data_IF_581351591956
#
_entry.id   IF_581351591956
#
_cell.length_a   1.000
_cell.length_b   1.000
_cell.length_c   1.000
_cell.angle_alpha   90.00
_cell.angle_beta   90.00
_cell.angle_gamma   90.00
#
_symmetry.space_group_name_H-M   'P 1'
#
loop_
_entity.id
_entity.type
_entity.pdbx_description
1 polymer ?
#
# COMPACT_ATOMS: atom_id res chain seq x y z
N UNK A 1 40.70 29.26 -9.64
CA UNK A 1 39.68 29.61 -10.66
C UNK A 1 38.73 29.86 -9.81
N UNK A 2 37.63 30.74 -9.74
CA UNK A 2 36.62 30.79 -9.28
C UNK A 2 35.58 30.85 -11.06
N UNK A 3 34.48 29.99 -10.86
CA UNK A 3 33.79 30.35 -11.95
C UNK A 3 32.18 29.96 -11.02
N UNK A 4 31.45 31.42 -10.89
CA UNK A 4 30.46 32.05 -10.53
C UNK A 4 29.41 31.93 -11.94
N UNK A 5 28.65 31.16 -11.42
CA UNK A 5 26.86 30.67 -12.74
C UNK A 5 26.17 31.52 -11.29
N UNK A 6 26.23 32.62 -12.24
CA UNK A 6 24.72 33.23 -11.76
C UNK A 6 23.17 32.70 -11.99
N UNK A 7 22.55 32.42 -11.64
CA UNK A 7 21.18 31.66 -11.86
C UNK A 7 20.38 32.99 -11.69
N UNK A 8 19.54 33.56 -12.93
CA UNK A 8 18.74 34.93 -12.91
C UNK A 8 16.94 34.33 -12.73
N UNK A 9 16.73 34.39 -11.60
CA UNK A 9 14.99 34.19 -11.29
C UNK A 9 14.14 35.42 -12.24
N UNK A 10 13.53 34.76 -13.06
CA UNK A 10 12.57 35.35 -14.05
C UNK A 10 10.86 34.84 -13.18
N UNK A 11 10.47 35.91 -12.54
CA UNK A 11 8.94 35.92 -12.16
C UNK A 11 8.21 36.46 -13.13
N UNK A 12 7.22 35.24 -13.81
CA UNK A 12 6.34 35.88 -14.22
C UNK A 12 4.87 35.65 -13.67
N UNK A 13 4.31 36.77 -12.96
CA UNK A 13 3.08 36.75 -12.19
C UNK A 13 1.98 36.98 -13.52
N UNK A 14 1.16 35.65 -13.38
CA UNK A 14 -0.08 36.10 -14.97
C UNK A 14 -1.50 35.86 -13.95
N UNK A 15 -1.87 37.40 -13.53
CA UNK A 15 -3.20 37.54 -13.22
C UNK A 15 -4.17 37.08 -14.14
N UNK A 16 -5.18 36.42 -14.21
CA UNK A 16 -6.45 36.14 -14.90
C UNK A 16 -7.44 35.75 -14.19
N UNK A 17 -8.26 36.75 -13.71
CA UNK A 17 -9.45 36.81 -14.73
C UNK A 17 -10.51 35.88 -14.06
N UNK A 18 -11.30 36.65 -13.47
CA UNK A 18 -12.58 36.33 -12.80
C UNK A 18 -13.87 36.08 -14.12
N UNK A 19 -13.97 34.75 -14.64
CA UNK A 19 -15.20 34.67 -15.32
C UNK A 19 -16.42 34.14 -14.52
N UNK A 20 -17.30 35.07 -14.40
CA UNK A 20 -18.61 34.84 -14.52
C UNK A 20 -19.45 33.75 -14.88
N UNK A 21 -20.16 32.61 -14.67
CA UNK A 21 -20.86 31.47 -14.91
C UNK A 21 -21.91 31.84 -14.77
N UNK A 22 -22.88 31.78 -15.94
CA UNK A 22 -24.30 31.85 -15.70
C UNK A 22 -25.00 30.54 -15.24
N UNK A 23 -25.61 30.27 -14.15
CA UNK A 23 -26.60 29.96 -13.37
C UNK A 23 -27.58 29.49 -13.99
N UNK A 24 -28.16 28.34 -14.30
CA UNK A 24 -29.20 27.55 -15.24
C UNK A 24 -30.09 27.61 -13.64
N UNK A 25 -31.02 28.17 -14.25
CA UNK A 25 -32.64 28.16 -13.50
C UNK A 25 -33.23 27.02 -14.00
N UNK A 26 -33.48 26.14 -13.06
CA UNK A 26 -34.39 25.11 -13.40
C UNK A 26 -35.48 25.49 -12.58
N UNK A 27 -36.94 26.26 -12.99
CA UNK A 27 -37.71 25.39 -12.26
C UNK A 27 -38.47 24.73 -13.06
N UNK A 28 -38.90 23.40 -12.90
CA UNK A 28 -39.71 22.20 -12.80
C UNK A 28 -39.90 21.00 -12.10
N UNK A 29 -40.79 21.80 -11.43
CA UNK A 29 -41.96 20.82 -10.26
C UNK A 29 -42.34 19.74 -11.82
N UNK A 30 -41.76 18.49 -11.56
CA UNK A 30 -42.65 17.46 -11.89
C UNK A 30 -43.04 16.12 -10.76
N UNK A 31 -44.52 16.31 -9.40
CA UNK A 31 -44.38 15.11 -8.80
C UNK A 31 -44.44 13.70 -9.19
N UNK A 32 -43.03 12.76 -8.82
CA UNK A 32 -43.32 11.35 -8.89
C UNK A 32 -43.43 10.88 -7.48
N UNK A 33 -44.90 10.25 -7.55
CA UNK A 33 -45.25 9.15 -6.78
C UNK A 33 -44.19 8.13 -6.65
N UNK A 34 -43.34 8.47 -5.28
CA UNK A 34 -42.48 7.24 -4.12
C UNK A 34 -43.34 6.46 -3.73
N UNK A 35 -44.07 5.09 -4.41
CA UNK A 35 -43.81 4.32 -4.35
C UNK A 35 -42.51 3.59 -3.24
N UNK A 36 -43.01 3.79 -1.87
CA UNK A 36 -41.85 3.01 -1.12
C UNK A 36 -42.29 2.03 -0.89
N UNK A 37 -41.34 1.06 -1.85
CA UNK A 37 -41.62 -0.47 -1.29
C UNK A 37 -40.27 -0.83 -0.40
N UNK A 38 -41.26 -1.02 0.97
CA UNK A 38 -40.42 -1.47 2.12
C UNK A 38 -39.67 -2.77 1.98
N UNK A 39 -38.12 -2.86 1.65
CA UNK A 39 -37.60 -3.94 1.41
C UNK A 39 -37.17 -4.10 2.82
N UNK A 40 -37.67 -5.04 3.32
CA UNK A 40 -37.66 -5.88 4.43
C UNK A 40 -35.84 -5.92 5.08
N UNK A 41 -35.27 -5.29 5.58
CA UNK A 41 -33.95 -4.96 6.31
C UNK A 41 -33.39 -7.11 6.17
N UNK A 42 -32.63 -6.82 6.00
CA UNK A 42 -31.67 -8.45 6.29
C UNK A 42 -31.04 -7.79 7.23
N UNK A 43 -30.94 -7.78 8.25
CA UNK A 43 -30.08 -7.86 9.18
C UNK A 43 -29.16 -8.64 9.67
N UNK A 44 -28.42 -8.61 8.36
CA UNK A 44 -27.04 -9.58 8.17
C UNK A 44 -26.29 -9.28 9.51
N UNK A 45 -25.96 -9.58 10.48
CA UNK A 45 -25.07 -9.28 11.26
C UNK A 45 -23.66 -9.10 10.52
N UNK A 46 -22.57 -8.26 10.92
CA UNK A 46 -21.60 -8.04 9.78
C UNK A 46 -20.70 -9.34 10.55
N UNK A 47 -20.71 -10.00 9.07
CA UNK A 47 -19.78 -11.39 8.89
C UNK A 47 -18.10 -11.09 9.63
N UNK A 48 -17.43 -11.61 10.71
CA UNK A 48 -16.28 -11.23 10.84
C UNK A 48 -15.53 -11.29 9.62
N UNK A 49 -14.51 -10.98 9.32
CA UNK A 49 -13.42 -10.98 8.48
C UNK A 49 -12.50 -11.66 8.06
N UNK A 50 -12.85 -12.52 7.03
CA UNK A 50 -12.16 -13.98 6.72
C UNK A 50 -10.51 -13.85 7.53
N UNK A 51 -10.62 -15.01 8.14
CA UNK A 51 -9.48 -15.15 9.07
C UNK A 51 -8.37 -15.41 7.63
N UNK A 52 -7.41 -14.98 7.92
CA UNK A 52 -6.06 -15.07 7.08
C UNK A 52 -6.11 -16.86 6.73
N UNK A 53 -5.87 -16.94 5.50
CA UNK A 53 -5.87 -18.24 5.07
C UNK A 53 -4.20 -18.58 4.39
N UNK A 54 -3.28 -19.56 5.39
CA UNK A 54 -2.07 -19.84 4.49
C UNK A 54 -2.35 -20.52 2.92
N UNK A 55 -3.25 -20.92 2.39
CA UNK A 55 -3.56 -21.93 1.43
C UNK A 55 -3.77 -20.97 0.56
N UNK A 56 -3.56 -19.36 0.44
CA UNK A 56 -3.90 -18.23 -0.48
C UNK A 56 -2.61 -17.52 -0.56
N UNK A 57 -1.32 -17.97 -0.43
CA UNK A 57 0.26 -18.03 -0.68
C UNK A 57 1.09 -18.86 -0.75
N UNK A 58 1.88 -17.76 -1.68
CA UNK A 58 2.90 -18.78 -2.26
C UNK A 58 3.84 -20.03 -0.98
N UNK A 59 3.92 -21.29 -1.48
CA UNK A 59 4.07 -22.20 -0.57
C UNK A 59 5.31 -21.74 0.16
N UNK A 60 6.52 -21.14 -0.53
CA UNK A 60 7.54 -20.59 0.28
C UNK A 60 7.33 -19.59 1.52
N UNK A 61 6.45 -18.60 0.84
CA UNK A 61 6.15 -17.82 2.31
C UNK A 61 5.13 -18.36 3.71
N UNK A 62 4.45 -19.35 3.50
CA UNK A 62 3.98 -20.27 3.97
C UNK A 62 4.64 -21.51 4.65
N UNK A 63 5.79 -21.72 4.05
CA UNK A 63 6.51 -22.64 4.95
C UNK A 63 7.60 -21.84 5.66
N UNK A 64 7.88 -20.30 5.40
CA UNK A 64 9.29 -19.54 6.39
C UNK A 64 7.61 -18.81 7.79
N UNK A 65 6.73 -18.85 7.48
CA UNK A 65 5.54 -18.80 8.69
C UNK A 65 5.31 -19.70 9.42
N UNK A 66 5.28 -21.10 8.99
CA UNK A 66 4.79 -22.35 9.42
C UNK A 66 6.52 -22.78 10.06
N UNK A 67 7.78 -22.28 9.68
CA UNK A 67 8.80 -22.44 10.29
C UNK A 67 9.22 -21.20 11.92
N UNK A 68 7.95 -20.17 12.20
CA UNK A 68 8.47 -19.50 13.06
C UNK A 68 9.00 -17.87 12.84
N UNK A 69 9.34 -17.95 11.28
CA UNK A 69 10.16 -16.40 10.90
C UNK A 69 9.05 -15.42 10.87
N UNK A 70 9.34 -14.46 11.34
CA UNK A 70 8.95 -13.16 10.39
C UNK A 70 8.93 -13.21 8.88
N UNK A 71 8.11 -12.69 8.16
CA UNK A 71 8.47 -12.79 6.50
C UNK A 71 8.33 -10.98 6.06
N UNK A 72 9.02 -10.80 5.47
CA UNK A 72 8.75 -9.45 4.62
C UNK A 72 8.56 -9.67 3.46
N UNK A 73 7.65 -8.82 2.92
CA UNK A 73 7.51 -9.17 1.29
C UNK A 73 7.72 -7.87 1.09
N UNK A 74 8.31 -7.71 -0.09
CA UNK A 74 8.16 -6.10 -1.19
C UNK A 74 7.67 -6.06 -2.10
N UNK A 75 6.63 -5.64 -2.52
CA UNK A 75 6.08 -5.58 -3.94
C UNK A 75 6.75 -4.44 -4.42
N UNK A 76 7.55 -4.66 -5.54
CA UNK A 76 7.97 -2.92 -6.37
C UNK A 76 7.97 -3.67 -7.93
N UNK A 77 7.93 -2.49 -8.97
CA UNK A 77 8.03 -2.33 -10.24
C UNK A 77 9.52 -2.35 -10.71
N UNK A 78 10.17 -3.37 -11.23
CA UNK A 78 11.57 -3.43 -12.05
C UNK A 78 12.25 -1.74 -12.66
N UNK A 79 11.16 -1.20 -12.93
CA UNK A 79 11.98 0.34 -13.62
C UNK A 79 12.08 0.90 -12.88
N UNK A 80 10.93 1.45 -11.68
CA UNK A 80 10.88 2.36 -11.21
C UNK A 80 11.84 2.82 -10.09
N UNK A 81 12.80 4.19 -10.39
CA UNK A 81 14.10 4.82 -9.06
C UNK A 81 13.47 4.18 -7.92
N UNK A 82 12.39 4.53 -7.48
CA UNK A 82 12.13 4.41 -6.07
C UNK A 82 11.99 2.97 -5.71
N UNK A 83 11.73 2.27 -6.62
CA UNK A 83 11.20 0.78 -6.23
C UNK A 83 12.83 -0.07 -6.41
N UNK A 84 13.69 0.49 -6.80
CA UNK A 84 15.13 -0.03 -7.03
C UNK A 84 15.77 0.82 -5.68
N UNK A 85 15.78 1.70 -5.15
CA UNK A 85 16.19 2.38 -4.23
C UNK A 85 16.10 1.56 -3.25
N UNK A 86 14.28 1.18 -2.96
CA UNK A 86 13.64 0.62 -1.63
C UNK A 86 14.18 -0.63 -1.43
N UNK A 87 14.55 -1.50 -2.79
CA UNK A 87 14.98 -2.73 -3.26
C UNK A 87 16.47 -3.32 -2.50
N UNK A 88 17.46 -2.12 -2.87
CA UNK A 88 18.53 -2.16 -2.32
C UNK A 88 18.40 -1.98 -0.83
N UNK A 89 17.30 -0.61 -0.42
CA UNK A 89 17.34 -1.45 1.46
C UNK A 89 17.08 -2.21 1.99
N UNK A 90 16.15 -2.53 1.23
CA UNK A 90 15.36 -4.19 1.27
C UNK A 90 16.57 -5.19 1.77
N UNK A 91 17.60 -5.56 0.93
CA UNK A 91 18.47 -6.20 1.31
C UNK A 91 19.49 -6.12 2.65
N UNK A 92 19.53 -4.73 3.38
CA UNK A 92 19.86 -4.94 4.65
C UNK A 92 19.16 -5.91 5.87
N UNK A 93 18.11 -6.32 4.96
CA UNK A 93 17.03 -7.34 6.47
C UNK A 93 18.11 -8.89 6.36
N UNK A 94 19.19 -9.01 5.65
CA UNK A 94 19.71 -10.47 5.51
C UNK A 94 20.67 -10.20 6.61
N UNK A 95 20.81 -9.09 7.93
CA UNK A 95 21.16 -9.03 9.03
C UNK A 95 20.91 -9.93 9.88
N UNK A 96 19.46 -10.10 9.92
CA UNK A 96 18.98 -10.69 10.46
C UNK A 96 18.81 -12.61 10.63
N UNK A 97 19.51 -12.60 9.60
CA UNK A 97 19.69 -14.30 9.87
C UNK A 97 18.59 -15.30 9.28
N UNK A 98 18.70 -16.27 10.20
CA UNK A 98 16.87 -17.23 10.11
C UNK A 98 16.63 -16.61 10.59
N UNK A 99 15.84 -15.65 11.14
CA UNK A 99 14.90 -15.22 12.08
C UNK A 99 13.84 -14.58 11.02
N UNK A 100 14.39 -13.96 9.65
CA UNK A 100 13.92 -13.51 8.69
C UNK A 100 13.88 -13.96 7.26
N UNK A 101 12.77 -14.11 6.97
CA UNK A 101 12.94 -14.31 5.36
C UNK A 101 11.67 -13.29 4.48
N UNK A 102 12.82 -13.31 3.54
CA UNK A 102 12.41 -12.03 2.29
C UNK A 102 12.20 -12.47 1.31
N UNK A 103 10.81 -11.61 0.80
CA UNK A 103 10.72 -11.96 -0.79
C UNK A 103 10.31 -10.90 -1.35
N UNK A 104 10.44 -11.14 -2.87
CA UNK A 104 9.93 -9.89 -3.59
C UNK A 104 9.06 -10.63 -4.49
N UNK A 105 8.02 -9.68 -4.68
CA UNK A 105 7.30 -9.75 -5.79
C UNK A 105 6.87 -8.64 -6.65
N UNK A 106 6.12 -8.66 -8.16
CA UNK A 106 5.93 -7.59 -8.99
C UNK A 106 4.58 -7.28 -8.31
N UNK A 107 4.19 -5.86 -8.20
CA UNK A 107 2.74 -5.10 -8.01
C UNK A 107 1.56 -5.71 -8.40
N UNK A 108 1.88 -6.30 -9.32
CA UNK A 108 0.35 -7.47 -10.20
C UNK A 108 0.50 -8.48 -9.49
N UNK A 109 1.44 -9.28 -8.88
CA UNK A 109 1.10 -10.63 -7.86
C UNK A 109 0.72 -10.57 -6.75
N UNK A 110 0.34 -9.50 -6.30
CA UNK A 110 0.03 -8.73 -5.20
C UNK A 110 -1.27 -10.09 -4.76
N UNK A 111 -2.53 -10.31 -5.70
CA UNK A 111 -3.38 -11.12 -5.96
C UNK A 111 -3.20 -12.91 -5.38
N UNK A 112 -1.59 -13.20 -5.70
CA UNK A 112 -1.35 -14.35 -5.04
C UNK A 112 -0.43 -14.71 -3.78
N UNK A 113 -0.87 -13.55 -2.69
CA UNK A 113 -0.55 -13.48 -1.65
C UNK A 113 -1.92 -12.71 -0.85
N UNK A 114 -2.93 -12.87 -1.22
CA UNK A 114 -4.14 -12.67 -1.01
C UNK A 114 -4.68 -12.86 0.74
N UNK A 115 -4.34 -14.52 1.00
CA UNK A 115 -4.24 -14.94 2.30
C UNK A 115 -3.71 -13.59 3.35
N UNK A 116 -2.41 -13.21 3.43
CA UNK A 116 -1.77 -12.71 3.86
C UNK A 116 -1.86 -10.57 3.66
N UNK A 117 -3.07 -10.52 2.36
CA UNK A 117 -2.17 -8.80 2.09
C UNK A 117 -4.07 -8.32 1.83
N UNK A 118 -4.87 -8.93 1.64
CA UNK A 118 -6.43 -8.34 1.71
C UNK A 118 -6.99 -7.68 2.02
N UNK A 119 -6.59 -7.34 3.34
CA UNK A 119 -6.72 -6.54 4.18
C UNK A 119 -6.03 -5.15 4.35
N UNK A 120 -4.99 -5.05 3.97
CA UNK A 120 -3.75 -4.04 3.90
C UNK A 120 -4.05 -2.92 2.66
N UNK A 121 -5.05 -3.34 1.57
CA UNK A 121 -4.98 -2.43 0.69
C UNK A 121 -3.61 -2.14 -0.12
N UNK A 122 -2.80 -3.20 -0.35
CA UNK A 122 -1.57 -3.30 -1.54
C UNK A 122 -1.75 -2.30 -2.39
N UNK A 123 -2.13 -1.65 -3.18
CA UNK A 123 -2.60 -1.04 -4.41
C UNK A 123 -1.36 -0.17 -4.97
N UNK A 124 0.28 -0.18 -4.28
CA UNK A 124 1.13 0.92 -5.26
C UNK A 124 2.60 0.53 -4.62
N UNK A 125 3.53 0.47 -5.51
CA UNK A 125 4.75 0.26 -5.16
C UNK A 125 5.74 1.44 -5.14
N UNK A 126 6.74 1.54 -4.21
CA UNK A 126 7.00 0.44 -3.63
C UNK A 126 6.24 0.12 -2.39
N UNK A 127 6.10 -1.11 -2.20
CA UNK A 127 5.33 -1.27 -1.22
C UNK A 127 5.81 -2.41 -0.38
N UNK A 128 5.56 -2.55 0.70
CA UNK A 128 6.68 -3.56 2.20
C UNK A 128 5.33 -3.88 3.18
N UNK A 129 5.34 -5.41 3.26
CA UNK A 129 4.43 -5.46 4.30
C UNK A 129 5.24 -6.86 5.01
N UNK A 130 5.34 -6.67 6.33
CA UNK A 130 6.06 -7.34 7.40
C UNK A 130 4.76 -8.35 7.69
N UNK A 131 5.27 -9.65 7.92
CA UNK A 131 3.92 -10.81 8.71
C UNK A 131 4.48 -11.75 9.60
N UNK A 132 3.89 -11.59 10.12
CA UNK A 132 4.25 -12.59 11.81
C UNK A 132 4.39 -14.08 11.89
N UNK A 133 4.53 -14.57 12.52
CA UNK A 133 4.63 -16.00 12.44
C UNK A 133 2.94 -16.28 12.63
N UNK A 134 2.63 -15.49 14.05
CA UNK A 134 1.27 -15.86 13.93
C UNK A 134 -0.26 -15.21 12.91
N UNK A 135 0.26 -15.08 11.66
CA UNK A 135 -0.21 -14.67 10.23
C UNK A 135 -0.56 -13.18 10.60
N UNK A 136 -0.30 -12.42 11.72
CA UNK A 136 -0.82 -11.17 11.59
C UNK A 136 0.42 -10.45 10.60
N UNK A 137 -0.61 -9.37 9.81
CA UNK A 137 0.33 -8.56 8.98
C UNK A 137 0.43 -6.91 9.86
N UNK A 138 1.28 -6.38 9.61
CA UNK A 138 1.82 -5.21 10.11
C UNK A 138 1.29 -3.90 9.01
N UNK A 139 0.52 -2.94 9.18
CA UNK A 139 0.59 -2.40 8.25
C UNK A 139 1.08 -1.86 7.22
N UNK A 140 1.15 -1.77 5.37
CA UNK A 140 1.78 -2.02 4.58
C UNK A 140 2.48 -0.15 4.60
N UNK A 141 4.47 -0.36 4.40
CA UNK A 141 5.16 0.82 4.58
C UNK A 141 4.70 0.73 2.93
N UNK A 142 4.52 2.18 2.25
CA UNK A 142 4.39 2.70 0.82
C UNK A 142 5.46 3.55 1.12
N UNK A 143 5.89 3.51 -0.76
CA UNK A 143 6.77 4.33 -1.05
C UNK A 143 8.04 3.80 -0.71
N UNK A 144 8.82 5.20 -1.37
CA UNK A 144 10.73 5.11 -0.65
C UNK A 144 10.90 4.66 0.54
N UNK A 145 11.65 3.80 1.66
CA UNK A 145 11.51 3.61 2.49
C UNK A 145 13.30 3.20 2.34
N UNK A 146 14.06 3.81 3.73
CA UNK A 146 15.77 3.40 3.84
C UNK A 146 15.88 2.17 4.92
N UNK A 147 16.95 2.07 4.84
CA UNK A 147 17.60 0.83 5.30
C UNK A 147 17.14 0.86 6.97
N UNK A 148 17.64 1.63 7.55
CA UNK A 148 17.47 2.24 8.90
C UNK A 148 15.91 1.98 9.56
N UNK A 149 15.35 2.53 9.10
CA UNK A 149 13.86 2.61 9.39
C UNK A 149 13.19 1.43 9.32
N UNK A 150 13.49 0.46 7.92
CA UNK A 150 13.33 -0.61 8.16
C UNK A 150 13.37 -1.90 8.40
N UNK A 151 14.66 -1.88 9.21
CA UNK A 151 15.52 -2.69 10.39
C UNK A 151 14.81 -2.00 11.30
N UNK A 152 14.36 -1.55 11.87
CA UNK A 152 13.78 -0.72 13.17
C UNK A 152 12.32 -1.77 13.28
N UNK A 153 11.66 -1.61 12.01
CA UNK A 153 10.03 -2.12 12.04
C UNK A 153 10.38 -3.23 11.98
N UNK A 154 10.94 -4.25 11.24
CA UNK A 154 11.40 -5.61 11.26
C UNK A 154 11.70 -5.99 12.47
N UNK A 155 12.71 -5.42 13.32
CA UNK A 155 13.48 -5.93 14.72
C UNK A 155 12.03 -5.57 15.73
N UNK A 156 11.13 -4.55 15.43
CA UNK A 156 10.01 -4.74 16.47
C UNK A 156 8.90 -5.69 16.43
N UNK A 157 9.09 -6.77 15.56
CA UNK A 157 8.23 -7.62 15.17
C UNK A 157 8.85 -8.97 15.64
N UNK A 158 10.25 -8.80 15.81
CA UNK A 158 11.15 -9.88 16.36
C UNK A 158 11.04 -10.49 17.73
N UNK A 159 10.36 -9.21 18.67
CA UNK A 159 9.91 -9.49 20.14
C UNK A 159 8.67 -10.38 20.31
#
# INVERSE_FOLDING_TARGET
MLSLISFTAMRTIGAQSAGDLPVPDIAGQSAVDASFSSSKGNDAKPEPPPEPRVEDVPRAVANALAAGKVVVLLFAEKAAADDQATARHFSALSQFGSDVETFRAGISEVGRYTGIVAELGVTQAPSIVIVRPDLRAVPPIEGYVDSQYLLQRVKDQLR
#
